data_IF_435340207914
#
_entry.id   IF_435340207914
#
_cell.length_a   1.000
_cell.length_b   1.000
_cell.length_c   1.000
_cell.angle_alpha   90.00
_cell.angle_beta   90.00
_cell.angle_gamma   90.00
#
_symmetry.space_group_name_H-M   'P 1'
#
loop_
_entity.id
_entity.type
_entity.pdbx_description
1 polymer ?
#
# COMPACT_ATOMS: atom_id res chain seq x y z
N UNK A 1 19.75 6.40 -13.45
CA UNK A 1 18.90 4.87 -12.73
C UNK A 1 18.15 5.55 -11.92
N UNK A 2 17.11 5.63 -11.62
CA UNK A 2 16.59 5.69 -10.40
C UNK A 2 15.65 4.77 -10.08
N UNK A 3 16.42 3.60 -9.28
CA UNK A 3 15.52 2.81 -8.83
C UNK A 3 15.05 3.70 -7.75
N UNK A 4 13.66 3.54 -7.71
CA UNK A 4 13.06 3.72 -6.49
C UNK A 4 13.09 2.84 -5.40
N UNK A 5 13.97 3.06 -4.20
CA UNK A 5 14.52 1.58 -3.61
C UNK A 5 13.45 1.54 -2.33
N UNK A 6 12.17 2.29 -2.15
CA UNK A 6 11.62 2.87 -0.94
C UNK A 6 10.38 1.18 -0.37
N UNK A 7 10.02 0.66 -0.82
CA UNK A 7 9.52 -0.06 -0.66
C UNK A 7 9.40 -1.78 -1.31
N UNK A 8 10.33 -2.16 -0.07
CA UNK A 8 10.79 -4.00 0.08
C UNK A 8 9.81 -4.20 0.33
N UNK A 9 8.79 -4.37 1.10
CA UNK A 9 7.68 -4.78 2.21
C UNK A 9 6.11 -4.22 2.19
N UNK A 10 5.45 -5.38 2.64
CA UNK A 10 3.88 -4.84 1.75
C UNK A 10 3.43 -4.04 3.50
N UNK A 11 4.10 -3.95 4.30
CA UNK A 11 4.23 -3.14 5.88
C UNK A 11 4.63 -2.06 5.39
N UNK A 12 5.75 -1.71 4.61
CA UNK A 12 5.90 -0.09 4.31
C UNK A 12 4.94 0.25 2.99
N UNK A 13 4.45 -0.42 2.17
CA UNK A 13 3.03 -0.01 1.15
C UNK A 13 2.19 0.60 2.07
N UNK A 14 1.31 -0.80 3.40
CA UNK A 14 0.05 0.22 4.26
C UNK A 14 0.90 1.73 4.55
N UNK A 15 1.74 1.56 5.00
CA UNK A 15 2.11 2.90 5.73
C UNK A 15 2.69 4.04 4.76
N UNK A 16 2.83 3.91 3.85
CA UNK A 16 3.35 4.98 2.45
C UNK A 16 1.47 5.02 2.07
N UNK A 17 0.78 4.33 1.62
CA UNK A 17 -0.84 4.52 1.59
C UNK A 17 -1.43 5.44 2.61
N UNK A 18 -1.01 4.83 3.72
CA UNK A 18 -1.69 5.72 4.65
C UNK A 18 -1.45 7.01 5.00
N UNK A 19 -0.48 7.09 4.98
CA UNK A 19 0.21 8.92 4.70
C UNK A 19 -0.36 9.82 3.62
N UNK A 20 -0.22 8.95 2.49
CA UNK A 20 -0.89 9.58 1.21
C UNK A 20 -2.27 9.38 1.63
N UNK A 21 -3.16 8.85 1.81
CA UNK A 21 -4.34 8.72 2.04
C UNK A 21 -4.85 9.82 3.21
N UNK A 22 -4.14 10.16 4.09
CA UNK A 22 -4.23 11.40 5.06
C UNK A 22 -3.50 12.52 4.32
N UNK A 23 -2.36 12.87 3.46
CA UNK A 23 -2.34 13.82 2.84
C UNK A 23 -3.22 14.35 1.51
N UNK A 24 -3.31 13.68 0.76
CA UNK A 24 -4.43 13.67 -0.27
C UNK A 24 -5.70 13.05 0.27
N UNK A 25 -7.16 14.47 0.08
CA UNK A 25 -8.24 13.75 -0.06
C UNK A 25 -8.85 12.77 -0.41
N UNK A 26 -8.01 11.83 -1.03
CA UNK A 26 -8.39 10.60 -2.15
C UNK A 26 -8.52 9.33 -1.28
N UNK A 27 -9.49 9.20 -0.87
CA UNK A 27 -10.28 8.00 -0.21
C UNK A 27 -10.18 6.85 -0.85
N UNK A 28 -9.72 6.85 -2.34
CA UNK A 28 -10.02 5.59 -3.49
C UNK A 28 -8.79 5.53 -3.82
N UNK A 29 -8.13 4.22 -3.37
CA UNK A 29 -7.12 3.30 -4.02
C UNK A 29 -7.53 1.73 -4.15
N UNK A 30 -7.94 1.82 -5.52
CA UNK A 30 -8.06 0.87 -5.77
C UNK A 30 -6.90 -0.26 -7.04
N UNK A 31 -6.21 -1.22 -6.43
CA UNK A 31 -5.43 -1.64 -6.90
C UNK A 31 -5.78 -3.25 -7.25
N UNK A 32 -5.96 -3.75 -8.72
CA UNK A 32 -6.49 -4.10 -9.13
C UNK A 32 -5.54 -5.86 -9.28
N UNK A 33 -4.41 -5.45 -8.72
CA UNK A 33 -2.98 -7.03 -8.60
C UNK A 33 -2.47 -6.79 -7.27
N UNK A 34 -2.94 -8.33 -6.84
CA UNK A 34 -1.67 -8.69 -5.68
C UNK A 34 -0.22 -7.83 -5.53
N UNK A 35 0.24 -6.95 -4.82
CA UNK A 35 1.56 -6.70 -5.08
C UNK A 35 2.33 -7.46 -4.75
N UNK A 36 3.50 -7.82 -5.16
CA UNK A 36 4.35 -8.59 -5.93
C UNK A 36 5.78 -8.65 -4.44
N UNK A 37 4.88 -8.95 -3.19
CA UNK A 37 6.15 -8.76 -1.67
C UNK A 37 5.84 -9.55 -1.53
N UNK A 38 7.17 -10.40 -1.05
CA UNK A 38 7.22 -11.45 0.13
C UNK A 38 6.70 -11.64 1.07
N UNK A 39 6.53 -10.75 1.69
CA UNK A 39 5.44 -10.72 2.76
C UNK A 39 3.87 -10.18 2.89
N UNK A 40 3.75 -10.40 1.06
CA UNK A 40 1.75 -10.11 1.08
C UNK A 40 1.21 -10.97 1.58
N UNK A 41 0.27 -10.72 2.73
CA UNK A 41 -0.75 -11.67 3.42
C UNK A 41 -2.18 -12.23 2.22
N UNK A 42 -2.04 -13.22 2.63
CA UNK A 42 -3.80 -13.90 1.98
C UNK A 42 -4.69 -12.45 2.22
N UNK A 43 -4.81 -11.74 3.18
CA UNK A 43 -5.81 -10.69 3.62
C UNK A 43 -5.01 -9.22 3.11
N UNK A 44 -4.70 -9.06 2.50
CA UNK A 44 -3.80 -7.95 1.50
C UNK A 44 -5.08 -6.51 1.43
N UNK A 45 -5.90 -7.30 0.65
CA UNK A 45 -6.87 -6.01 0.66
C UNK A 45 -7.39 -5.37 1.65
N UNK A 46 -8.04 -6.61 2.56
CA UNK A 46 -8.48 -5.81 4.01
C UNK A 46 -7.50 -5.12 4.35
N UNK A 47 -5.76 -5.31 4.45
CA UNK A 47 -5.26 -4.34 4.95
C UNK A 47 -4.81 -3.16 4.37
N UNK A 48 -5.27 -2.95 3.10
CA UNK A 48 -4.98 -1.73 2.26
C UNK A 48 -6.17 -0.59 2.48
N UNK A 49 -7.61 -1.71 2.88
CA UNK A 49 -8.70 -0.71 2.78
C UNK A 49 -8.60 -0.35 4.47
N UNK A 50 -8.05 -0.76 5.23
CA UNK A 50 -8.23 -0.83 6.61
C UNK A 50 -6.92 0.75 6.98
N UNK A 51 -5.90 0.75 5.99
CA UNK A 51 -5.14 1.53 5.43
C UNK A 51 -5.60 2.97 5.26
N UNK A 52 -6.75 2.79 4.68
CA UNK A 52 -7.62 4.04 3.65
C UNK A 52 -8.63 4.30 4.73
N UNK A 53 -9.23 3.66 5.89
CA UNK A 53 -10.24 4.00 6.62
C UNK A 53 -9.64 4.62 8.22
#
# INVERSE_FOLDING_TARGET
MIGNPQIDNFEELVVTLRAIAKSSDERFFRMDVKPDYADVPDNWEDRLEAAFY
#
